data_IF_283172929183
#
_entry.id   IF_283172929183
#
_cell.length_a   1.000
_cell.length_b   1.000
_cell.length_c   1.000
_cell.angle_alpha   90.00
_cell.angle_beta   90.00
_cell.angle_gamma   90.00
#
_symmetry.space_group_name_H-M   'P 1'
#
loop_
_entity.id
_entity.type
_entity.pdbx_description
1 polymer ?
#
# COMPACT_ATOMS: atom_id res chain seq x y z
N UNK A 1 -62.93 40.14 -56.57
CA UNK A 1 -63.95 39.19 -57.19
C UNK A 1 -63.27 37.89 -57.40
N UNK A 2 -64.31 36.94 -57.32
CA UNK A 2 -63.74 35.31 -56.92
C UNK A 2 -63.95 35.06 -58.44
N UNK A 3 -63.13 33.98 -58.71
CA UNK A 3 -63.02 33.38 -60.10
C UNK A 3 -64.93 33.13 -60.39
N UNK A 4 -65.39 32.17 -59.46
CA UNK A 4 -66.53 31.75 -59.56
C UNK A 4 -67.76 32.79 -59.57
N UNK A 5 -67.50 33.90 -59.25
CA UNK A 5 -68.36 35.63 -59.37
C UNK A 5 -68.87 36.00 -60.86
N UNK A 6 -67.01 36.00 -60.90
CA UNK A 6 -66.60 36.43 -62.43
C UNK A 6 -67.66 35.48 -63.47
N UNK A 7 -66.97 34.18 -63.33
CA UNK A 7 -67.98 33.30 -63.98
C UNK A 7 -69.62 33.39 -64.04
N UNK A 8 -69.90 33.55 -63.30
CA UNK A 8 -71.39 34.01 -62.56
C UNK A 8 -72.12 35.33 -63.14
N UNK A 9 -71.93 36.36 -63.62
CA UNK A 9 -71.13 37.25 -63.81
C UNK A 9 -71.41 37.59 -65.33
N UNK A 10 -70.41 36.74 -65.87
CA UNK A 10 -69.99 36.40 -67.66
C UNK A 10 -71.23 35.89 -68.26
N UNK A 11 -72.20 34.59 -67.38
CA UNK A 11 -73.02 33.67 -68.00
C UNK A 11 -74.63 34.13 -67.31
N UNK A 12 -74.23 35.51 -66.78
CA UNK A 12 -75.61 36.17 -66.14
C UNK A 12 -76.86 36.38 -67.55
N UNK A 13 -77.75 36.07 -67.71
CA UNK A 13 -78.88 36.63 -69.18
C UNK A 13 -79.56 37.75 -68.26
N UNK A 14 -79.82 38.33 -67.49
CA UNK A 14 -80.30 39.23 -66.89
C UNK A 14 -79.69 40.33 -65.79
N UNK A 15 -80.37 41.44 -65.69
CA UNK A 15 -79.49 42.26 -64.87
C UNK A 15 -79.55 41.99 -63.26
N UNK A 16 -81.15 41.00 -62.69
CA UNK A 16 -80.98 40.68 -61.73
C UNK A 16 -80.33 39.13 -60.98
N UNK A 17 -79.56 38.25 -62.29
CA UNK A 17 -78.58 37.59 -61.85
C UNK A 17 -77.35 37.80 -61.52
N UNK A 18 -76.83 39.28 -62.02
CA UNK A 18 -75.39 40.07 -61.87
C UNK A 18 -75.79 40.48 -60.59
N UNK A 19 -76.55 41.53 -60.13
CA UNK A 19 -77.40 41.79 -58.43
C UNK A 19 -77.15 40.92 -57.46
N UNK A 20 -77.77 39.63 -57.96
CA UNK A 20 -77.30 38.29 -56.73
C UNK A 20 -76.19 37.92 -57.04
N UNK A 21 -75.59 37.75 -57.77
CA UNK A 21 -73.71 37.60 -57.85
C UNK A 21 -73.08 38.39 -57.16
N UNK A 22 -73.54 40.07 -57.53
CA UNK A 22 -72.63 40.61 -56.55
C UNK A 22 -73.14 40.85 -54.77
N UNK A 23 -74.24 40.68 -54.51
CA UNK A 23 -74.61 40.34 -53.44
C UNK A 23 -74.12 38.76 -52.62
N UNK A 24 -74.05 37.84 -52.98
CA UNK A 24 -73.66 36.86 -53.17
C UNK A 24 -71.86 37.17 -52.23
N UNK A 25 -71.45 37.81 -53.37
CA UNK A 25 -69.87 38.32 -52.81
C UNK A 25 -69.52 38.87 -52.16
N UNK A 26 -70.31 40.19 -51.68
CA UNK A 26 -70.73 40.94 -50.84
C UNK A 26 -70.65 40.52 -49.55
N UNK A 27 -71.64 39.00 -49.63
CA UNK A 27 -71.71 38.77 -48.28
C UNK A 27 -71.04 37.43 -48.10
N UNK A 28 -69.82 36.57 -48.81
CA UNK A 28 -68.51 36.02 -48.51
C UNK A 28 -67.56 36.98 -48.18
N UNK A 29 -67.24 37.78 -48.88
CA UNK A 29 -66.06 38.98 -48.21
C UNK A 29 -65.61 38.69 -46.67
N UNK A 30 -66.66 38.61 -45.85
CA UNK A 30 -66.09 38.01 -44.46
C UNK A 30 -65.33 37.12 -44.40
N UNK A 31 -65.76 35.86 -44.84
CA UNK A 31 -65.17 34.40 -44.92
C UNK A 31 -63.97 34.26 -45.98
N UNK A 32 -63.86 35.52 -47.19
CA UNK A 32 -62.57 35.57 -47.83
C UNK A 32 -61.37 36.57 -46.78
N UNK A 33 -61.87 36.95 -46.24
CA UNK A 33 -61.06 38.23 -45.54
C UNK A 33 -60.58 37.76 -44.70
N UNK A 34 -61.29 36.10 -43.56
CA UNK A 34 -60.74 35.55 -42.73
C UNK A 34 -60.17 34.51 -43.03
N UNK A 35 -60.07 33.73 -44.17
CA UNK A 35 -59.39 33.02 -44.89
C UNK A 35 -57.80 33.54 -45.11
N UNK A 36 -57.95 34.76 -45.83
CA UNK A 36 -56.65 35.26 -45.99
C UNK A 36 -55.95 35.60 -44.84
N UNK A 37 -56.83 36.39 -43.48
CA UNK A 37 -55.70 36.49 -42.26
C UNK A 37 -55.35 35.49 -41.98
N UNK A 38 -55.77 34.40 -41.90
CA UNK A 38 -55.31 32.99 -41.24
C UNK A 38 -54.11 32.37 -42.46
N UNK A 39 -54.52 32.65 -44.00
CA UNK A 39 -53.15 32.35 -44.50
C UNK A 39 -51.80 32.74 -44.14
N UNK A 40 -52.39 34.21 -44.09
CA UNK A 40 -50.66 35.49 -43.78
C UNK A 40 -50.32 35.48 -42.33
N UNK A 41 -51.47 34.83 -41.29
CA UNK A 41 -50.82 34.89 -40.05
C UNK A 41 -49.82 33.43 -39.34
N UNK A 42 -50.45 32.16 -40.64
CA UNK A 42 -49.36 31.43 -40.90
C UNK A 42 -48.19 31.40 -41.07
N UNK A 43 -48.29 32.30 -42.48
CA UNK A 43 -47.34 32.36 -42.98
C UNK A 43 -46.09 33.53 -41.99
N UNK A 44 -47.14 34.29 -41.53
CA UNK A 44 -45.92 35.15 -40.10
C UNK A 44 -45.32 34.51 -39.26
N UNK A 45 -46.17 33.47 -38.45
CA UNK A 45 -45.71 32.48 -37.70
C UNK A 45 -44.63 31.47 -37.62
N UNK A 46 -44.51 30.97 -38.93
CA UNK A 46 -43.77 30.06 -39.97
C UNK A 46 -42.36 30.91 -39.76
N UNK A 47 -42.40 32.34 -40.17
CA UNK A 47 -41.11 32.90 -40.29
C UNK A 47 -40.36 33.16 -38.81
N UNK A 48 -41.53 33.83 -38.15
CA UNK A 48 -41.25 33.83 -36.34
C UNK A 48 -40.44 32.78 -35.88
N UNK A 49 -41.09 31.48 -36.35
CA UNK A 49 -40.66 30.12 -35.48
C UNK A 49 -39.49 30.50 -36.14
N UNK A 50 -38.73 30.06 -37.70
CA UNK A 50 -37.63 30.02 -37.88
C UNK A 50 -36.14 30.90 -37.73
N UNK A 51 -36.77 31.90 -37.25
CA UNK A 51 -36.20 33.29 -36.59
C UNK A 51 -35.72 32.86 -35.37
N UNK A 52 -36.72 32.01 -34.46
CA UNK A 52 -36.39 31.80 -32.94
C UNK A 52 -35.69 30.60 -32.93
N UNK A 53 -36.04 29.65 -34.10
CA UNK A 53 -35.00 27.92 -34.09
C UNK A 53 -33.66 28.42 -33.95
N UNK A 54 -33.58 29.79 -35.08
CA UNK A 54 -31.60 29.82 -35.19
C UNK A 54 -31.58 30.90 -33.81
N UNK A 55 -32.09 31.69 -33.51
CA UNK A 55 -31.19 32.13 -32.03
C UNK A 55 -31.02 31.22 -31.11
N UNK A 56 -31.79 29.84 -31.07
CA UNK A 56 -31.81 29.00 -30.10
C UNK A 56 -30.32 27.80 -30.18
N UNK A 57 -30.32 27.91 -31.65
CA UNK A 57 -29.40 26.79 -32.10
C UNK A 57 -28.04 28.42 -32.21
N UNK A 58 -27.99 29.22 -32.44
CA UNK A 58 -26.52 30.25 -32.23
C UNK A 58 -26.33 30.50 -30.80
N UNK A 59 -27.21 30.93 -29.90
CA UNK A 59 -27.46 31.27 -28.69
C UNK A 59 -25.83 30.20 -27.99
N UNK A 60 -24.80 30.68 -27.75
CA UNK A 60 -23.46 30.08 -27.11
C UNK A 60 -23.36 30.15 -25.71
N UNK A 61 -24.31 30.38 -25.08
CA UNK A 61 -24.83 30.26 -23.56
C UNK A 61 -25.70 28.83 -23.24
N UNK A 62 -26.21 28.14 -24.73
CA UNK A 62 -27.21 26.81 -24.44
C UNK A 62 -25.91 25.52 -24.76
N UNK A 63 -26.03 24.89 -23.55
CA UNK A 63 -25.64 23.24 -23.59
C UNK A 63 -26.49 22.63 -24.96
N UNK A 64 -25.88 21.49 -25.46
CA UNK A 64 -26.57 20.62 -26.33
C UNK A 64 -28.02 20.20 -25.88
N UNK A 65 -28.25 19.70 -24.86
CA UNK A 65 -29.62 19.32 -24.43
C UNK A 65 -30.56 20.41 -24.04
N UNK A 66 -29.71 22.12 -23.73
CA UNK A 66 -30.81 22.90 -23.66
C UNK A 66 -31.02 23.41 -24.87
N UNK A 67 -30.41 23.50 -26.17
CA UNK A 67 -30.55 23.45 -27.64
C UNK A 67 -31.72 22.65 -27.76
N UNK A 68 -31.60 21.22 -27.84
CA UNK A 68 -32.67 20.47 -28.16
C UNK A 68 -33.78 20.99 -27.41
N UNK A 69 -34.19 21.01 -25.93
CA UNK A 69 -34.98 20.93 -25.66
C UNK A 69 -36.22 22.27 -25.85
N UNK A 70 -35.18 23.76 -25.98
CA UNK A 70 -35.78 24.13 -25.93
C UNK A 70 -36.45 24.54 -27.69
N UNK A 71 -35.66 24.11 -28.86
CA UNK A 71 -36.21 23.71 -30.32
C UNK A 71 -37.53 22.54 -29.94
N UNK A 72 -37.77 21.86 -28.83
CA UNK A 72 -38.88 21.24 -28.75
C UNK A 72 -39.85 21.95 -28.53
N UNK A 73 -39.77 22.75 -27.52
CA UNK A 73 -40.70 23.42 -26.95
C UNK A 73 -41.11 24.59 -28.20
N UNK A 74 -40.36 25.18 -28.72
CA UNK A 74 -40.83 26.27 -29.43
C UNK A 74 -41.65 25.64 -30.47
N UNK A 75 -41.37 24.62 -31.18
CA UNK A 75 -41.92 23.86 -32.33
C UNK A 75 -43.55 23.21 -31.68
N UNK A 76 -43.58 22.77 -30.57
CA UNK A 76 -44.84 22.58 -29.63
C UNK A 76 -45.89 23.58 -29.44
N UNK A 77 -45.14 24.74 -29.38
CA UNK A 77 -46.08 26.15 -29.13
C UNK A 77 -46.44 26.27 -30.78
N UNK A 78 -45.76 26.31 -31.63
CA UNK A 78 -45.88 26.31 -32.75
C UNK A 78 -47.47 25.70 -33.76
N UNK A 79 -47.18 24.37 -33.47
CA UNK A 79 -48.23 23.44 -33.69
C UNK A 79 -49.52 23.67 -33.07
N UNK A 80 -49.30 23.92 -31.77
CA UNK A 80 -50.73 24.73 -31.06
C UNK A 80 -51.22 26.10 -31.82
N UNK A 81 -50.50 26.84 -31.68
CA UNK A 81 -50.87 27.98 -32.34
C UNK A 81 -51.65 28.21 -34.10
N UNK A 82 -51.02 27.37 -34.61
CA UNK A 82 -51.59 26.74 -35.99
C UNK A 82 -52.98 26.18 -36.09
N UNK A 83 -52.95 25.37 -34.74
CA UNK A 83 -54.40 24.29 -34.59
C UNK A 83 -55.42 26.17 -33.53
N UNK A 84 -54.83 26.91 -33.08
CA UNK A 84 -55.50 27.97 -32.46
C UNK A 84 -55.90 29.08 -34.08
N UNK A 85 -55.15 28.84 -34.72
CA UNK A 85 -55.37 29.81 -36.23
C UNK A 85 -56.23 29.21 -36.84
N UNK A 86 -56.47 28.04 -37.08
CA UNK A 86 -57.46 27.48 -37.79
C UNK A 86 -58.90 27.15 -37.06
N UNK A 87 -58.91 27.34 -35.68
CA UNK A 87 -59.62 27.27 -35.31
C UNK A 87 -60.78 28.63 -35.25
N UNK A 88 -59.88 29.76 -35.28
CA UNK A 88 -60.28 31.07 -35.35
C UNK A 88 -61.04 31.46 -36.06
N UNK A 89 -62.79 32.11 -35.29
CA UNK A 89 -64.01 32.86 -35.93
C UNK A 89 -63.98 34.09 -36.54
N UNK A 90 -62.88 34.78 -36.40
CA UNK A 90 -62.66 36.55 -37.00
C UNK A 90 -61.11 36.61 -37.01
N UNK A 91 -61.36 37.52 -38.06
CA UNK A 91 -59.71 38.41 -38.15
C UNK A 91 -59.14 38.60 -36.74
N UNK A 92 -59.69 38.86 -35.77
CA UNK A 92 -59.70 39.68 -34.57
C UNK A 92 -59.07 38.29 -33.82
N UNK A 93 -59.64 37.27 -33.33
CA UNK A 93 -59.30 35.94 -33.15
C UNK A 93 -57.79 35.54 -33.97
N UNK A 94 -58.05 35.77 -35.29
CA UNK A 94 -56.83 35.23 -35.56
C UNK A 94 -55.46 36.23 -35.45
N UNK A 95 -55.86 37.15 -34.97
CA UNK A 95 -54.52 38.69 -34.45
C UNK A 95 -54.07 37.93 -32.88
N UNK A 96 -55.23 37.74 -32.74
CA UNK A 96 -54.98 37.29 -30.83
C UNK A 96 -53.89 35.88 -30.75
N UNK A 97 -54.44 35.21 -31.75
CA UNK A 97 -53.85 33.73 -31.68
C UNK A 97 -52.23 34.19 -32.28
N UNK A 98 -51.98 34.54 -33.38
CA UNK A 98 -51.00 35.00 -33.68
C UNK A 98 -50.28 35.96 -32.79
N UNK A 99 -50.42 36.71 -31.92
CA UNK A 99 -49.71 37.24 -31.14
C UNK A 99 -49.20 36.72 -30.11
N UNK A 100 -50.21 35.76 -29.35
CA UNK A 100 -49.85 35.28 -27.85
C UNK A 100 -49.20 33.67 -28.67
N UNK A 101 -48.91 33.38 -30.24
CA UNK A 101 -47.85 32.55 -30.61
C UNK A 101 -47.19 32.92 -30.51
N UNK A 102 -46.63 33.91 -31.16
CA UNK A 102 -45.48 34.29 -31.31
C UNK A 102 -44.63 34.63 -29.98
N UNK A 103 -45.74 35.32 -28.75
CA UNK A 103 -44.96 35.23 -27.56
C UNK A 103 -44.73 34.58 -26.89
N UNK A 104 -45.11 33.58 -26.86
CA UNK A 104 -45.02 32.19 -26.57
C UNK A 104 -43.79 31.26 -27.14
N UNK A 105 -43.54 31.67 -28.48
CA UNK A 105 -42.62 30.78 -29.66
C UNK A 105 -41.40 31.82 -28.79
N UNK A 106 -41.46 32.89 -28.90
CA UNK A 106 -40.22 33.80 -28.38
C UNK A 106 -39.95 33.56 -27.16
N UNK A 107 -40.79 33.22 -26.21
CA UNK A 107 -40.53 32.73 -24.73
C UNK A 107 -39.90 31.12 -24.61
N UNK A 108 -39.68 30.76 -25.54
CA UNK A 108 -38.79 28.97 -25.74
C UNK A 108 -37.62 29.47 -25.53
N UNK A 109 -37.07 30.33 -26.07
CA UNK A 109 -35.65 30.88 -26.05
C UNK A 109 -35.52 31.36 -24.87
N UNK A 110 -35.04 30.86 -24.09
CA UNK A 110 -34.11 31.33 -22.71
C UNK A 110 -32.86 31.12 -22.44
N UNK A 111 -31.94 32.30 -22.66
CA UNK A 111 -30.51 32.12 -22.40
C UNK A 111 -30.47 31.61 -20.87
N UNK A 112 -28.91 31.16 -20.74
CA UNK A 112 -28.04 30.68 -19.23
C UNK A 112 -27.60 32.01 -19.40
N UNK A 113 -26.93 31.97 -18.08
CA UNK A 113 -25.18 32.37 -17.89
C UNK A 113 -24.33 31.90 -18.92
N UNK A 114 -23.75 33.19 -18.79
CA UNK A 114 -22.38 32.82 -20.02
C UNK A 114 -21.55 31.27 -19.29
N UNK A 115 -20.85 30.69 -19.54
CA UNK A 115 -19.56 30.03 -19.15
C UNK A 115 -18.92 29.84 -18.04
N UNK A 116 -18.85 31.27 -17.27
CA UNK A 116 -18.43 31.79 -16.07
C UNK A 116 -19.43 31.48 -15.11
N UNK A 117 -20.90 32.29 -15.90
CA UNK A 117 -21.72 31.98 -14.13
C UNK A 117 -22.08 30.24 -14.11
N UNK A 118 -21.85 29.07 -15.07
CA UNK A 118 -21.67 27.64 -14.79
C UNK A 118 -20.71 27.70 -14.49
N UNK A 119 -19.20 27.68 -14.69
CA UNK A 119 -18.13 26.98 -13.98
C UNK A 119 -18.61 26.30 -12.81
N UNK A 120 -19.09 27.16 -11.68
CA UNK A 120 -19.57 26.34 -10.29
C UNK A 120 -19.75 25.37 -10.10
N UNK A 121 -20.98 24.95 -11.07
CA UNK A 121 -21.60 23.64 -11.62
C UNK A 121 -21.40 22.38 -12.16
N UNK A 122 -20.63 23.31 -13.01
CA UNK A 122 -19.47 22.15 -13.91
C UNK A 122 -18.36 21.54 -13.25
N UNK A 123 -17.75 22.55 -12.55
CA UNK A 123 -16.73 21.98 -11.58
C UNK A 123 -17.60 21.09 -10.17
N UNK A 124 -18.81 21.45 -9.70
CA UNK A 124 -19.66 20.21 -8.88
C UNK A 124 -19.72 19.20 -9.14
N UNK A 125 -19.97 18.97 -10.30
CA UNK A 125 -20.04 17.61 -11.30
C UNK A 125 -18.62 16.74 -11.01
N UNK A 126 -17.62 17.44 -11.40
CA UNK A 126 -15.92 17.20 -11.00
C UNK A 126 -15.94 16.82 -9.85
N UNK A 127 -16.01 17.71 -8.83
CA UNK A 127 -15.85 16.95 -7.21
C UNK A 127 -16.68 16.29 -6.82
N UNK A 128 -18.31 15.68 -7.31
CA UNK A 128 -18.50 14.80 -6.87
C UNK A 128 -18.09 13.83 -7.30
N UNK A 129 -17.59 13.59 -8.39
CA UNK A 129 -17.22 12.14 -9.20
C UNK A 129 -15.64 11.77 -8.49
N UNK A 130 -14.91 12.98 -8.60
CA UNK A 130 -13.49 12.41 -7.74
C UNK A 130 -13.95 12.32 -5.88
N UNK A 131 -14.90 12.84 -5.55
CA UNK A 131 -15.31 12.46 -4.02
C UNK A 131 -15.97 11.03 -3.29
N UNK A 132 -16.40 10.47 -4.85
CA UNK A 132 -16.95 9.45 -4.93
C UNK A 132 -15.75 8.03 -4.93
N UNK A 133 -15.17 8.49 -5.90
CA UNK A 133 -13.81 7.70 -5.90
C UNK A 133 -12.62 7.66 -5.23
N UNK A 134 -12.77 8.87 -4.41
CA UNK A 134 -11.61 9.24 -3.24
C UNK A 134 -12.22 8.30 -2.40
N UNK A 135 -13.76 8.04 -2.22
CA UNK A 135 -14.34 7.13 -1.20
C UNK A 135 -14.56 5.70 -0.97
N UNK A 136 -14.73 5.48 -2.59
CA UNK A 136 -14.27 4.21 -2.94
C UNK A 136 -13.35 3.33 -2.24
N UNK A 137 -11.71 4.18 -2.73
CA UNK A 137 -10.55 4.33 -2.54
C UNK A 137 -10.24 3.94 -1.28
N UNK A 138 -10.91 4.82 -0.29
CA UNK A 138 -10.32 4.42 1.37
C UNK A 138 -10.74 3.60 1.73
N UNK A 139 -12.30 3.29 1.28
CA UNK A 139 -13.23 1.96 2.06
C UNK A 139 -12.48 0.38 1.11
N UNK A 140 -11.88 0.87 0.37
CA UNK A 140 -11.11 -0.73 -0.14
C UNK A 140 -10.33 -1.31 0.55
N UNK A 141 -10.44 -2.58 1.55
CA UNK A 141 -9.53 -3.10 2.55
C UNK A 141 -7.91 -3.90 1.89
N UNK A 142 -8.36 -4.29 0.59
CA UNK A 142 -7.17 -4.96 -0.72
C UNK A 142 -6.45 -3.93 -0.58
N UNK A 143 -6.22 -2.42 -0.69
CA UNK A 143 -5.12 -1.39 -1.07
C UNK A 143 -4.98 -1.38 0.26
N UNK A 144 -3.33 -0.77 0.02
CA UNK A 144 -2.18 -1.20 1.17
C UNK A 144 -2.59 0.79 1.24
N UNK A 145 -2.39 1.16 2.64
CA UNK A 145 -2.49 2.67 2.68
C UNK A 145 -1.34 3.69 1.82
N UNK A 146 -0.55 2.95 1.35
CA UNK A 146 0.60 3.63 0.33
C UNK A 146 0.05 3.69 -0.93
N UNK A 147 -0.85 2.70 -1.32
CA UNK A 147 -1.87 2.49 -2.86
C UNK A 147 -2.48 3.57 -2.78
N UNK A 148 -3.60 3.32 -1.85
CA UNK A 148 -4.27 3.95 -1.81
C UNK A 148 -3.84 5.65 -1.33
N UNK A 149 -3.14 6.74 -0.91
CA UNK A 149 -2.19 7.92 -1.40
C UNK A 149 -2.26 8.07 -2.77
N UNK A 150 -1.38 7.24 -3.03
CA UNK A 150 -1.41 6.69 -4.51
C UNK A 150 -2.32 7.39 -5.66
N UNK A 151 -3.41 6.44 -5.50
CA UNK A 151 -5.02 6.96 -6.30
C UNK A 151 -5.53 7.90 -6.14
N UNK A 152 -5.66 8.18 -4.18
CA UNK A 152 -6.42 9.52 -4.21
C UNK A 152 -5.23 10.95 -5.22
N UNK A 153 -4.10 10.86 -4.55
CA UNK A 153 -3.42 11.91 -5.78
C UNK A 153 -3.44 12.28 -7.06
N UNK A 154 -3.85 11.05 -7.62
CA UNK A 154 -3.80 10.65 -9.24
C UNK A 154 -5.13 11.05 -9.37
N UNK A 155 -6.77 10.91 -8.86
CA UNK A 155 -7.48 11.56 -8.92
C UNK A 155 -8.01 12.98 -8.83
N UNK A 156 -7.30 13.60 -7.69
CA UNK A 156 -7.34 14.96 -7.44
C UNK A 156 -6.55 15.53 -8.78
N UNK A 157 -5.38 14.71 -9.26
CA UNK A 157 -4.88 15.51 -9.90
C UNK A 157 -5.57 15.85 -12.03
N UNK A 158 -6.53 14.35 -11.90
CA UNK A 158 -7.13 13.91 -12.95
C UNK A 158 -8.35 15.38 -13.18
N UNK A 159 -8.79 15.67 -11.82
CA UNK A 159 -9.89 16.11 -11.75
C UNK A 159 -9.60 17.60 -11.93
N UNK A 160 -7.92 18.05 -11.31
CA UNK A 160 -7.53 19.88 -11.53
C UNK A 160 -7.13 19.84 -12.94
N UNK A 161 -6.90 18.65 -13.42
CA UNK A 161 -6.67 18.96 -15.17
C UNK A 161 -8.00 18.83 -15.90
N UNK A 162 -9.52 17.67 -15.52
CA UNK A 162 -10.26 17.99 -16.32
C UNK A 162 -11.10 19.90 -15.63
N UNK A 163 -11.09 20.18 -14.38
CA UNK A 163 -11.66 21.75 -14.16
C UNK A 163 -10.60 22.68 -14.83
N UNK A 164 -9.62 22.69 -15.23
CA UNK A 164 -8.25 23.55 -16.17
C UNK A 164 -9.21 23.07 -18.01
N UNK A 165 -9.73 22.45 -18.21
CA UNK A 165 -10.07 21.84 -19.75
C UNK A 165 -11.59 22.46 -19.54
N UNK A 166 -12.09 22.48 -18.41
CA UNK A 166 -13.75 23.11 -18.60
C UNK A 166 -13.53 24.42 -18.25
N UNK A 167 -12.47 25.39 -17.58
CA UNK A 167 -12.55 26.58 -17.42
C UNK A 167 -12.37 26.91 -19.14
N UNK A 168 -11.43 26.74 -19.82
CA UNK A 168 -10.71 26.79 -21.50
C UNK A 168 -11.82 26.48 -22.02
N UNK A 169 -12.70 25.72 -21.79
CA UNK A 169 -13.83 25.73 -22.81
C UNK A 169 -13.73 27.00 -23.46
N UNK A 170 -14.22 26.78 -25.09
CA UNK A 170 -14.99 28.11 -25.84
C UNK A 170 -16.42 28.26 -25.22
N UNK A 171 -17.43 27.50 -25.13
CA UNK A 171 -19.02 27.09 -24.85
C UNK A 171 -19.19 26.36 -23.76
N UNK A 172 -20.42 26.01 -23.14
CA UNK A 172 -21.04 25.46 -22.55
C UNK A 172 -21.17 24.12 -23.02
N UNK A 173 -21.18 23.93 -24.68
CA UNK A 173 -21.23 22.40 -25.34
C UNK A 173 -19.93 21.82 -25.20
N UNK A 174 -18.50 22.36 -25.55
CA UNK A 174 -17.45 21.77 -25.49
C UNK A 174 -16.97 21.95 -23.69
N UNK A 175 -17.80 22.56 -22.84
CA UNK A 175 -17.27 21.88 -21.34
C UNK A 175 -17.86 20.68 -20.93
N UNK A 176 -19.34 20.41 -21.49
CA UNK A 176 -20.04 19.33 -21.43
C UNK A 176 -19.32 18.21 -21.99
N UNK A 177 -18.98 18.51 -23.77
CA UNK A 177 -18.04 16.99 -23.92
C UNK A 177 -16.65 16.99 -23.48
N UNK A 178 -15.81 17.74 -22.96
CA UNK A 178 -14.91 17.51 -21.92
C UNK A 178 -15.46 17.04 -20.24
N UNK A 179 -16.13 16.91 -19.86
CA UNK A 179 -16.88 16.12 -18.97
C UNK A 179 -16.98 15.05 -19.26
N UNK A 180 -17.79 14.38 -20.22
CA UNK A 180 -18.10 13.16 -20.95
C UNK A 180 -17.33 12.54 -21.43
N UNK A 181 -15.89 13.04 -21.98
CA UNK A 181 -14.77 12.53 -21.89
C UNK A 181 -13.96 12.23 -20.56
N UNK A 182 -13.66 13.18 -19.38
CA UNK A 182 -12.80 13.09 -18.46
C UNK A 182 -13.53 12.64 -17.75
N UNK A 183 -14.69 12.54 -17.16
CA UNK A 183 -14.89 12.31 -15.53
C UNK A 183 -14.88 10.78 -15.87
N UNK A 184 -15.20 9.72 -17.28
CA UNK A 184 -14.98 8.32 -16.97
C UNK A 184 -13.27 8.05 -16.48
N UNK A 185 -12.72 9.13 -17.03
CA UNK A 185 -11.35 8.97 -16.59
C UNK A 185 -10.66 9.28 -14.80
N UNK A 186 -11.47 9.87 -14.39
CA UNK A 186 -11.36 10.33 -12.68
C UNK A 186 -12.15 8.91 -12.28
N UNK A 187 -13.24 8.06 -12.50
CA UNK A 187 -14.20 6.75 -12.16
C UNK A 187 -12.89 6.03 -12.64
N UNK A 188 -12.09 5.66 -13.16
CA UNK A 188 -10.99 4.37 -13.87
C UNK A 188 -10.50 4.51 -12.81
N UNK A 189 -9.71 5.67 -12.18
CA UNK A 189 -8.68 5.77 -10.59
C UNK A 189 -8.22 4.69 -9.72
N UNK A 190 -10.06 4.30 -9.47
CA UNK A 190 -9.58 3.18 -8.06
C UNK A 190 -9.71 2.05 -9.64
N UNK A 191 -8.67 1.56 -8.32
CA UNK A 191 -7.68 0.31 -9.29
C UNK A 191 -8.13 -0.47 -7.86
N UNK A 192 -8.80 -1.85 -7.55
CA UNK A 192 -8.95 -2.37 -6.14
C UNK A 192 -7.90 -3.20 -5.93
N UNK A 193 -7.13 -3.74 -4.71
CA UNK A 193 -6.51 -4.46 -4.32
C UNK A 193 -6.90 -5.88 -4.30
N UNK A 194 -5.52 -6.71 -4.91
CA UNK A 194 -5.67 -8.22 -4.27
C UNK A 194 -6.80 -8.58 -3.47
N UNK A 195 -7.66 -9.79 -3.79
CA UNK A 195 -8.40 -10.01 -2.48
C UNK A 195 -7.40 -10.55 -1.35
N UNK A 196 -8.09 -9.86 -0.15
CA UNK A 196 -7.09 -10.24 1.48
C UNK A 196 -6.83 -11.73 1.47
N UNK A 197 -7.75 -12.24 0.80
CA UNK A 197 -7.91 -14.13 0.87
C UNK A 197 -6.41 -14.25 0.22
N UNK A 198 -6.44 -13.55 -0.96
CA UNK A 198 -5.33 -14.15 -1.59
C UNK A 198 -4.23 -13.81 -0.90
N UNK A 199 -3.69 -12.43 -0.57
CA UNK A 199 -2.28 -12.12 0.41
C UNK A 199 -2.46 -12.90 1.40
N UNK A 200 -3.10 -13.37 1.84
CA UNK A 200 -3.23 -13.48 3.60
C UNK A 200 -2.08 -15.36 2.91
N UNK A 201 -3.13 -16.06 1.75
CA UNK A 201 -2.07 -16.99 1.66
C UNK A 201 -0.86 -17.09 1.23
N UNK A 202 -0.69 -16.18 0.41
CA UNK A 202 0.43 -15.62 -0.03
C UNK A 202 2.13 -14.94 1.35
N UNK A 203 0.88 -14.44 1.89
CA UNK A 203 1.99 -14.52 2.92
C UNK A 203 2.30 -15.46 4.13
N UNK A 204 1.49 -16.18 4.14
CA UNK A 204 1.20 -17.66 4.86
C UNK A 204 2.60 -18.63 4.26
N UNK A 205 2.27 -18.62 2.91
CA UNK A 205 3.54 -19.37 2.38
C UNK A 205 4.87 -18.66 2.97
N UNK A 206 4.50 -17.17 2.66
CA UNK A 206 6.02 -16.92 2.39
C UNK A 206 6.55 -16.82 3.98
N UNK A 207 5.64 -16.59 5.25
CA UNK A 207 6.48 -17.43 6.48
C UNK A 207 6.70 -19.05 6.65
N UNK A 208 6.25 -19.42 5.84
CA UNK A 208 6.51 -20.60 5.67
C UNK A 208 8.01 -21.11 5.57
N UNK A 209 7.73 -20.38 4.22
CA UNK A 209 9.13 -20.65 3.36
C UNK A 209 10.02 -19.75 4.25
N UNK A 210 10.30 -18.98 4.63
CA UNK A 210 11.10 -18.17 5.93
C UNK A 210 11.66 -18.62 6.84
N UNK A 211 10.41 -19.09 7.60
CA UNK A 211 10.73 -19.98 8.57
C UNK A 211 11.44 -21.33 8.41
N UNK A 212 11.54 -22.28 7.44
CA UNK A 212 12.24 -23.07 6.90
C UNK A 212 13.75 -22.94 6.51
N UNK A 213 13.60 -21.64 5.63
CA UNK A 213 15.24 -20.84 5.24
C UNK A 213 15.56 -20.62 6.61
N UNK A 214 15.59 -20.24 7.97
CA UNK A 214 15.91 -19.82 8.67
C UNK A 214 16.42 -20.70 9.69
N UNK A 215 15.91 -22.07 10.19
CA UNK A 215 15.82 -22.94 10.66
C UNK A 215 17.75 -23.66 9.60
N UNK A 216 17.38 -23.59 8.52
CA UNK A 216 18.16 -24.42 8.01
C UNK A 216 19.80 -23.56 7.62
N UNK A 217 20.01 -22.07 8.29
CA UNK A 217 20.93 -21.27 8.29
C UNK A 217 21.53 -20.65 9.71
N UNK A 218 20.78 -21.75 10.64
CA UNK A 218 21.16 -22.19 12.18
C UNK A 218 22.74 -22.86 12.23
N UNK A 219 23.18 -22.15 13.15
CA UNK A 219 24.63 -23.36 13.46
C UNK A 219 24.26 -24.25 13.77
N UNK A 220 25.51 -25.18 13.49
CA UNK A 220 25.65 -26.54 13.54
C UNK A 220 25.30 -26.97 15.24
N UNK A 221 24.69 -27.40 15.53
CA UNK A 221 24.68 -27.76 17.12
C UNK A 221 23.37 -27.21 17.76
N UNK A 222 22.65 -25.47 17.16
CA UNK A 222 21.95 -25.12 17.62
C UNK A 222 20.67 -25.33 17.10
N UNK A 223 20.55 -26.45 16.40
CA UNK A 223 18.78 -26.36 16.11
C UNK A 223 18.00 -27.20 17.36
N UNK A 224 18.52 -27.62 17.84
CA UNK A 224 17.75 -28.11 19.66
C UNK A 224 17.21 -27.23 20.29
N UNK A 225 17.77 -25.98 20.43
CA UNK A 225 17.57 -24.64 20.83
C UNK A 225 17.23 -23.78 20.30
N UNK A 226 16.70 -23.48 18.90
CA UNK A 226 16.46 -22.68 18.35
C UNK A 226 14.92 -22.83 16.90
N UNK A 227 14.69 -24.29 16.70
CA UNK A 227 14.10 -24.65 15.78
C UNK A 227 12.22 -24.37 16.53
N UNK A 228 12.23 -24.49 17.79
CA UNK A 228 10.89 -24.30 18.67
C UNK A 228 10.21 -23.01 19.06
N UNK A 229 11.75 -22.18 19.04
CA UNK A 229 11.41 -20.59 19.17
C UNK A 229 10.73 -20.06 17.56
N UNK A 230 11.40 -20.60 16.52
CA UNK A 230 11.72 -20.09 15.18
C UNK A 230 9.69 -20.84 14.91
N UNK A 231 9.89 -21.98 15.30
CA UNK A 231 8.40 -22.19 14.81
C UNK A 231 7.09 -21.67 16.12
N UNK A 232 7.44 -21.27 17.27
CA UNK A 232 6.58 -19.75 17.69
C UNK A 232 6.25 -18.79 17.31
N UNK A 233 7.17 -18.30 16.66
CA UNK A 233 7.34 -17.25 15.70
C UNK A 233 6.36 -17.51 14.37
N UNK A 234 6.57 -18.48 13.63
CA UNK A 234 5.89 -19.01 12.16
C UNK A 234 4.18 -18.87 13.19
N UNK A 235 3.92 -19.44 13.72
CA UNK A 235 2.63 -19.76 14.68
C UNK A 235 1.98 -18.42 14.93
N UNK A 236 2.83 -17.65 15.70
CA UNK A 236 2.46 -16.29 16.23
C UNK A 236 1.94 -15.38 14.52
N UNK A 237 2.84 -15.45 13.38
CA UNK A 237 2.72 -14.90 12.34
C UNK A 237 1.14 -15.51 11.97
N UNK A 238 1.28 -16.69 11.44
CA UNK A 238 -0.08 -17.28 10.94
C UNK A 238 -1.23 -17.11 11.78
N UNK A 239 -1.48 -16.80 12.61
CA UNK A 239 -2.52 -16.05 14.13
C UNK A 239 -3.01 -14.57 13.19
N UNK A 240 -1.62 -13.84 13.20
CA UNK A 240 -1.67 -12.56 13.19
C UNK A 240 -2.29 -12.71 12.00
N UNK A 241 -1.48 -12.98 10.57
CA UNK A 241 -1.70 -12.97 9.33
C UNK A 241 -3.52 -13.29 9.11
N UNK A 242 -3.84 -14.28 9.81
CA UNK A 242 -5.43 -14.70 9.78
C UNK A 242 -6.69 -13.97 10.35
N UNK A 243 -6.39 -12.47 11.62
CA UNK A 243 -6.63 -11.92 11.52
C UNK A 243 -6.57 -10.86 11.11
N UNK A 244 -6.08 -10.29 10.18
CA UNK A 244 -5.70 -9.41 9.51
C UNK A 244 -7.30 -8.76 8.61
N UNK A 245 -7.35 -7.32 8.79
CA UNK A 245 -8.57 -7.18 8.19
C UNK A 245 -8.00 -6.07 7.03
N UNK A 246 -7.23 -5.40 6.95
CA UNK A 246 -6.35 -5.08 5.75
C UNK A 246 -5.46 -5.46 5.16
N UNK A 247 -4.55 -4.71 4.12
CA UNK A 247 -3.17 -5.28 3.93
C UNK A 247 -2.13 -4.44 4.55
N UNK A 248 -2.22 -3.79 4.80
CA UNK A 248 -1.57 -3.18 5.90
C UNK A 248 -0.72 -4.04 7.30
N UNK A 249 -2.18 -4.87 7.76
CA UNK A 249 -1.99 -5.74 9.32
C UNK A 249 -1.13 -6.53 8.54
N UNK A 250 -1.58 -7.42 7.14
CA UNK A 250 -0.78 -8.37 6.50
C UNK A 250 0.84 -8.00 6.32
N UNK A 251 1.19 -6.74 5.95
CA UNK A 251 2.41 -6.35 5.62
C UNK A 251 2.95 -6.29 7.31
N UNK A 252 2.45 -5.79 8.23
CA UNK A 252 3.03 -5.85 9.58
C UNK A 252 3.19 -6.81 10.12
N UNK A 253 2.58 -8.13 10.12
CA UNK A 253 2.77 -9.42 10.51
C UNK A 253 3.77 -9.76 10.40
N UNK A 254 4.14 -9.86 8.35
CA UNK A 254 5.52 -10.24 7.70
C UNK A 254 6.58 -9.28 8.18
N UNK A 255 6.55 -8.18 8.53
CA UNK A 255 7.67 -7.70 8.88
C UNK A 255 7.95 -7.79 10.29
N UNK A 256 6.55 -8.17 11.07
CA UNK A 256 7.24 -8.24 12.34
C UNK A 256 7.71 -9.58 12.60
N UNK A 257 7.31 -11.12 11.99
CA UNK A 257 7.73 -12.10 11.68
C UNK A 257 9.10 -12.03 11.26
N UNK A 258 9.58 -11.47 10.23
CA UNK A 258 10.97 -11.31 9.86
C UNK A 258 11.74 -10.94 10.83
N UNK A 259 11.22 -9.98 11.82
CA UNK A 259 12.63 -9.63 12.69
C UNK A 259 12.72 -10.27 13.60
N UNK A 260 11.26 -10.97 13.96
CA UNK A 260 12.25 -11.88 15.31
C UNK A 260 12.71 -13.50 15.00
N UNK A 261 12.45 -13.62 13.42
CA UNK A 261 13.27 -14.87 12.81
C UNK A 261 15.01 -14.11 12.63
N UNK A 262 15.00 -13.15 11.97
CA UNK A 262 16.73 -12.19 12.19
C UNK A 262 17.44 -12.28 13.54
N UNK A 263 16.41 -12.00 14.64
CA UNK A 263 16.64 -12.01 15.79
C UNK A 263 17.27 -13.19 16.57
N UNK A 264 16.36 -14.10 16.11
CA UNK A 264 16.54 -15.55 16.85
C UNK A 264 18.08 -16.50 16.06
N UNK A 265 18.20 -15.92 14.62
CA UNK A 265 19.29 -16.51 14.24
C UNK A 265 20.63 -15.45 14.28
N UNK A 266 20.28 -14.54 15.14
CA UNK A 266 22.05 -13.81 15.39
C UNK A 266 21.86 -14.36 17.09
N UNK A 267 20.93 -15.08 17.78
CA UNK A 267 21.33 -15.56 19.14
C UNK A 267 22.11 -16.90 18.60
N UNK A 268 21.17 -17.37 17.65
CA UNK A 268 21.76 -18.85 17.68
C UNK A 268 23.03 -18.76 17.25
N UNK A 269 23.29 -17.90 15.90
CA UNK A 269 25.35 -16.94 15.73
C UNK A 269 25.83 -17.35 17.38
N UNK A 270 25.59 -16.47 18.41
CA UNK A 270 26.06 -15.73 19.20
C UNK A 270 26.65 -16.48 20.03
N UNK A 271 25.62 -17.55 20.06
CA UNK A 271 25.42 -18.77 21.09
C UNK A 271 26.77 -19.45 20.69
N UNK A 272 26.66 -19.75 19.50
CA UNK A 272 27.11 -21.18 18.66
C UNK A 272 29.24 -20.55 18.60
N UNK A 273 29.06 -19.42 18.84
CA UNK A 273 30.50 -18.66 19.19
C UNK A 273 30.92 -18.84 20.30
N UNK A 274 30.06 -18.65 21.38
CA UNK A 274 29.88 -18.68 22.76
C UNK A 274 30.81 -20.08 23.18
N UNK A 275 29.87 -21.32 22.52
CA UNK A 275 30.48 -22.57 22.34
C UNK A 275 31.89 -22.97 22.15
N UNK A 276 32.00 -22.40 20.74
CA UNK A 276 33.99 -22.14 20.43
C UNK A 276 34.52 -21.81 21.25
N UNK A 277 34.20 -20.35 21.46
CA UNK A 277 35.08 -19.81 22.51
C UNK A 277 35.30 -20.90 23.47
N UNK A 278 34.47 -21.04 24.00
CA UNK A 278 34.73 -22.16 25.83
C UNK A 278 35.57 -23.36 25.19
N UNK A 279 35.41 -23.86 23.88
CA UNK A 279 35.91 -25.33 23.97
C UNK A 279 37.37 -25.01 23.62
N UNK A 280 37.32 -23.74 22.73
CA UNK A 280 39.05 -23.29 22.70
C UNK A 280 39.88 -22.77 23.75
N UNK A 281 39.39 -22.24 24.69
CA UNK A 281 39.79 -22.24 26.23
C UNK A 281 40.18 -23.30 26.41
N UNK A 282 38.95 -24.41 26.36
CA UNK A 282 39.56 -25.30 27.00
C UNK A 282 41.00 -26.57 26.86
N UNK A 283 40.44 -26.20 25.49
CA UNK A 283 42.08 -26.96 24.85
C UNK A 283 43.37 -25.92 24.82
N UNK A 284 42.80 -24.94 25.02
CA UNK A 284 44.36 -24.18 25.41
C UNK A 284 44.54 -24.03 26.79
N UNK A 285 44.04 -24.72 27.94
CA UNK A 285 44.50 -24.90 29.35
C UNK A 285 44.08 -25.97 29.51
N UNK A 286 44.27 -27.22 28.61
CA UNK A 286 44.67 -28.67 28.50
C UNK A 286 45.92 -28.87 27.84
N UNK A 287 46.53 -27.80 27.01
CA UNK A 287 47.61 -27.66 26.46
C UNK A 287 48.63 -26.88 27.30
N UNK A 288 48.08 -25.88 28.09
CA UNK A 288 48.94 -25.21 29.61
C UNK A 288 48.97 -26.67 30.67
N UNK A 289 48.41 -27.08 31.07
CA UNK A 289 48.18 -28.21 31.90
C UNK A 289 49.79 -29.30 31.19
N UNK A 290 49.58 -29.72 29.98
CA UNK A 290 50.35 -30.42 29.99
C UNK A 290 51.73 -30.30 29.46
N UNK A 291 52.30 -28.61 29.27
CA UNK A 291 53.35 -28.03 29.47
C UNK A 291 53.77 -28.31 30.95
N UNK A 292 52.91 -27.89 31.65
CA UNK A 292 53.01 -27.29 32.82
C UNK A 292 53.45 -28.81 33.55
N UNK A 293 52.91 -29.78 33.18
CA UNK A 293 53.04 -30.96 34.04
C UNK A 293 54.63 -31.47 33.26
N UNK A 294 55.08 -31.46 32.76
CA UNK A 294 56.47 -31.70 31.46
C UNK A 294 57.60 -30.79 32.20
N UNK A 295 57.01 -29.80 32.33
CA UNK A 295 57.50 -28.80 33.15
C UNK A 295 58.50 -28.77 35.05
N UNK A 296 57.52 -29.33 35.10
CA UNK A 296 57.55 -29.87 36.51
C UNK A 296 57.94 -30.88 37.08
N UNK A 297 57.58 -32.05 36.00
CA UNK A 297 58.89 -33.61 36.02
C UNK A 297 59.97 -32.97 36.01
N UNK A 298 60.29 -32.61 34.61
CA UNK A 298 61.99 -31.88 34.63
C UNK A 298 62.41 -31.45 35.36
N UNK A 299 61.99 -30.33 36.65
CA UNK A 299 62.68 -29.87 37.68
C UNK A 299 62.55 -30.88 38.55
N UNK A 300 62.27 -31.96 39.02
CA UNK A 300 62.19 -33.00 39.79
C UNK A 300 64.17 -32.79 40.59
N UNK A 301 63.94 -33.02 41.84
CA UNK A 301 65.82 -33.46 42.22
C UNK A 301 65.74 -35.00 41.55
N UNK A 302 67.18 -35.36 41.13
CA UNK A 302 68.17 -36.45 40.81
C UNK A 302 67.54 -37.63 42.18
N UNK A 303 66.81 -38.39 42.18
CA UNK A 303 66.90 -39.82 42.88
C UNK A 303 65.53 -40.10 43.39
N UNK A 304 64.44 -39.30 43.40
CA UNK A 304 63.28 -39.19 43.73
C UNK A 304 62.09 -38.83 42.19
N UNK A 305 62.75 -39.44 41.06
CA UNK A 305 61.84 -39.47 40.46
C UNK A 305 60.40 -39.75 40.46
N UNK A 306 60.46 -41.55 40.82
CA UNK A 306 59.24 -42.01 40.47
C UNK A 306 57.80 -41.67 40.97
N UNK A 307 57.76 -41.33 42.68
CA UNK A 307 56.99 -41.31 43.27
C UNK A 307 56.09 -39.97 43.15
N UNK A 308 57.31 -38.46 43.14
CA UNK A 308 56.52 -37.35 42.82
C UNK A 308 56.04 -37.17 41.32
N UNK A 309 56.77 -37.75 40.26
CA UNK A 309 56.45 -37.81 39.04
C UNK A 309 55.05 -38.67 38.55
N UNK A 310 54.62 -39.81 39.74
CA UNK A 310 53.34 -39.88 39.63
C UNK A 310 52.33 -39.08 39.61
N UNK A 311 52.33 -38.31 40.76
CA UNK A 311 51.64 -37.15 42.19
C UNK A 311 51.53 -36.23 40.97
N UNK A 312 52.49 -36.12 40.24
CA UNK A 312 52.27 -34.65 39.22
C UNK A 312 51.17 -35.27 38.01
N UNK A 313 51.34 -36.83 37.50
CA UNK A 313 50.31 -37.27 36.51
C UNK A 313 48.88 -37.05 37.27
N UNK A 314 48.71 -37.45 38.63
CA UNK A 314 47.56 -37.93 39.01
C UNK A 314 47.01 -36.09 39.10
N UNK A 315 47.92 -35.42 39.37
CA UNK A 315 47.33 -33.65 39.39
C UNK A 315 46.60 -33.39 38.14
N UNK A 316 47.55 -33.68 37.19
CA UNK A 316 47.27 -33.59 35.92
C UNK A 316 45.66 -34.04 35.65
N UNK A 317 45.58 -35.55 35.87
CA UNK A 317 44.40 -36.30 35.39
C UNK A 317 43.31 -35.47 35.62
N UNK A 318 43.12 -35.02 37.20
CA UNK A 318 42.17 -34.44 37.92
C UNK A 318 41.83 -33.05 36.93
N UNK A 319 42.88 -32.74 36.51
CA UNK A 319 42.91 -30.96 36.17
C UNK A 319 42.31 -31.27 34.31
N UNK A 320 42.24 -32.30 33.90
CA UNK A 320 41.85 -32.56 33.06
C UNK A 320 40.73 -33.13 32.95
N UNK A 321 40.26 -33.67 34.01
CA UNK A 321 38.32 -33.91 34.12
C UNK A 321 37.95 -32.77 34.59
N UNK A 322 38.48 -32.06 34.94
CA UNK A 322 38.12 -30.47 35.93
C UNK A 322 37.75 -29.68 34.31
N UNK A 323 38.67 -29.91 33.91
CA UNK A 323 38.67 -28.69 32.22
C UNK A 323 37.49 -29.59 31.43
N UNK A 324 37.33 -30.75 31.13
CA UNK A 324 36.23 -31.41 30.39
C UNK A 324 34.79 -30.88 30.96
N UNK A 325 34.65 -30.83 32.32
CA UNK A 325 33.59 -30.25 32.65
C UNK A 325 33.19 -28.81 33.23
N UNK A 326 34.48 -28.28 32.77
CA UNK A 326 34.27 -26.62 33.06
C UNK A 326 33.07 -26.28 31.66
N UNK A 327 31.86 -25.24 32.93
CA UNK A 327 31.11 -25.04 31.69
C UNK A 327 30.87 -23.10 31.64
N UNK A 328 32.23 -22.71 31.83
CA UNK A 328 32.57 -21.25 31.83
C UNK A 328 34.40 -20.99 31.59
N UNK A 329 34.64 -19.96 31.49
CA UNK A 329 36.03 -19.19 31.92
C UNK A 329 36.43 -19.43 33.34
N UNK A 330 35.63 -19.11 33.82
CA UNK A 330 36.05 -18.77 35.31
C UNK A 330 36.41 -20.31 35.82
N UNK A 331 35.57 -21.41 35.75
CA UNK A 331 35.73 -22.80 36.48
C UNK A 331 37.15 -23.33 35.24
N UNK A 332 37.59 -23.06 34.17
CA UNK A 332 38.93 -23.34 33.47
C UNK A 332 40.12 -22.34 34.46
N UNK A 333 39.55 -20.76 34.91
CA UNK A 333 40.81 -20.44 35.32
C UNK A 333 41.09 -20.96 36.91
N UNK A 334 40.00 -21.61 37.47
CA UNK A 334 39.86 -22.26 38.89
C UNK A 334 41.06 -23.49 38.54
N UNK A 335 40.34 -23.99 37.96
CA UNK A 335 41.13 -25.93 37.54
C UNK A 335 42.74 -25.32 37.06
N UNK A 336 43.05 -24.30 36.32
CA UNK A 336 44.42 -23.86 36.30
C UNK A 336 45.17 -23.33 37.58
N UNK A 337 44.52 -22.76 38.10
CA UNK A 337 44.79 -22.42 39.61
C UNK A 337 45.02 -23.50 40.40
N UNK A 338 44.11 -24.53 40.63
CA UNK A 338 44.49 -25.42 41.63
C UNK A 338 45.40 -26.59 41.27
N UNK A 339 45.22 -26.85 39.68
CA UNK A 339 46.39 -27.46 39.42
C UNK A 339 47.61 -27.09 39.55
N UNK A 340 48.27 -25.66 39.53
CA UNK A 340 49.11 -25.49 39.76
C UNK A 340 49.48 -25.67 41.12
N UNK A 341 48.88 -24.77 41.93
CA UNK A 341 49.11 -25.37 43.58
C UNK A 341 49.53 -26.61 44.12
N UNK A 342 49.01 -27.34 43.60
CA UNK A 342 48.94 -28.85 43.60
C UNK A 342 50.36 -29.43 43.15
N UNK A 343 51.01 -28.82 42.05
CA UNK A 343 52.11 -29.25 41.33
C UNK A 343 52.97 -28.54 41.90
N UNK A 344 53.07 -27.30 42.47
CA UNK A 344 54.09 -25.89 43.17
C UNK A 344 54.59 -27.56 44.61
N UNK A 345 53.45 -27.57 45.49
CA UNK A 345 53.41 -28.43 46.61
C UNK A 345 53.83 -29.64 46.56
N UNK A 346 53.40 -30.38 45.20
CA UNK A 346 54.45 -31.83 44.69
C UNK A 346 55.86 -31.34 44.60
N UNK A 347 56.41 -30.55 44.21
CA UNK A 347 57.53 -30.03 43.60
C UNK A 347 58.52 -29.38 44.76
N UNK A 348 57.59 -28.61 46.24
CA UNK A 348 58.32 -28.14 47.54
C UNK A 348 58.55 -29.99 48.01
N UNK A 349 57.95 -30.40 48.28
CA UNK A 349 57.76 -31.59 48.60
C UNK A 349 58.76 -32.52 48.40
N UNK A 350 59.47 -32.63 46.87
CA UNK A 350 60.06 -32.93 46.32
C UNK A 350 61.46 -32.17 46.82
N UNK A 351 61.79 -31.42 46.67
CA UNK A 351 62.73 -30.55 47.34
C UNK A 351 63.35 -30.71 48.92
N UNK A 352 62.37 -30.50 49.39
CA UNK A 352 62.24 -31.26 51.15
C UNK A 352 62.96 -32.56 51.51
N UNK A 353 62.09 -33.15 50.57
CA UNK A 353 62.80 -34.34 50.43
C UNK A 353 64.02 -35.05 50.29
N UNK A 354 64.74 -34.17 49.16
CA UNK A 354 65.98 -34.13 48.75
C UNK A 354 67.12 -33.58 49.37
N UNK A 355 66.87 -32.11 49.98
CA UNK A 355 67.68 -31.75 50.75
C UNK A 355 67.87 -32.95 52.53
N UNK A 356 66.79 -33.43 53.09
CA UNK A 356 66.83 -34.50 53.99
C UNK A 356 67.16 -35.63 53.69
N UNK A 357 67.30 -35.93 52.27
CA UNK A 357 68.35 -36.89 52.17
C UNK A 357 70.03 -36.63 52.08
N UNK A 358 70.44 -35.50 51.46
CA UNK A 358 71.75 -34.83 51.48
C UNK A 358 72.16 -34.92 52.69
N UNK A 359 71.28 -34.18 53.81
CA UNK A 359 71.38 -34.13 54.66
C UNK A 359 72.11 -35.11 55.60
N UNK A 360 71.00 -36.30 55.19
CA UNK A 360 71.42 -37.62 55.76
C UNK A 360 72.89 -37.97 55.37
N UNK A 361 73.43 -38.37 53.98
CA UNK A 361 74.15 -38.64 53.49
C UNK A 361 75.51 -37.62 54.16
N UNK A 362 75.46 -36.63 53.98
CA UNK A 362 76.23 -35.78 54.57
C UNK A 362 76.68 -36.52 56.16
N UNK A 363 75.64 -36.36 57.19
CA UNK A 363 76.20 -36.38 58.84
C UNK A 363 76.37 -38.46 58.32
N UNK A 364 75.94 -39.00 57.41
CA UNK A 364 76.70 -40.56 57.01
C UNK A 364 77.88 -40.30 57.23
N UNK A 365 78.78 -39.81 56.26
CA UNK A 365 79.94 -39.32 56.02
C UNK A 365 80.71 -38.83 56.52
N UNK A 366 80.07 -37.57 57.37
CA UNK A 366 80.66 -37.34 58.62
C UNK A 366 80.90 -38.25 59.57
N UNK A 367 80.35 -39.05 60.09
CA UNK A 367 80.26 -40.28 61.20
C UNK A 367 81.07 -41.03 60.32
N UNK A 368 81.07 -41.69 59.53
CA UNK A 368 82.24 -42.35 58.80
C UNK A 368 83.90 -41.76 59.04
N UNK A 369 83.96 -40.74 58.77
CA UNK A 369 85.02 -39.80 59.01
C UNK A 369 85.20 -39.93 60.59
N UNK A 370 84.49 -39.83 61.41
CA UNK A 370 84.77 -39.83 62.60
C UNK A 370 85.43 -41.33 63.57
N UNK A 371 84.54 -42.35 62.79
CA UNK A 371 85.24 -43.50 63.42
C UNK A 371 86.28 -43.62 62.50
N UNK A 372 86.76 -43.18 61.30
CA UNK A 372 88.11 -43.51 61.28
C UNK A 372 89.05 -42.35 61.59
N UNK A 373 88.86 -41.38 61.87
CA UNK A 373 89.96 -40.42 62.89
C UNK A 373 89.76 -41.43 64.42
N UNK A 374 89.09 -42.11 65.06
CA UNK A 374 89.23 -42.37 66.00
C UNK A 374 89.58 -43.74 66.04
N UNK A 375 89.19 -45.01 65.22
CA UNK A 375 90.39 -45.51 64.28
C UNK A 375 91.71 -45.46 64.89
N UNK A 376 92.24 -44.66 63.68
CA UNK A 376 93.40 -44.39 63.59
C UNK A 376 94.52 -43.69 64.89
N UNK A 377 93.28 -43.12 65.81
CA UNK A 377 93.86 -42.51 66.96
C UNK A 377 93.99 -43.90 68.08
N UNK A 378 93.91 -44.49 67.76
CA UNK A 378 93.69 -46.34 68.66
C UNK A 378 94.75 -47.18 68.12
N UNK A 379 95.51 -46.79 67.08
CA UNK A 379 96.53 -46.90 66.63
C UNK A 379 97.88 -46.87 66.94
N UNK A 380 97.61 -45.33 67.33
CA UNK A 380 98.58 -44.78 67.92
C UNK A 380 99.04 -44.89 69.25
N UNK A 381 98.56 -45.24 70.20
CA UNK A 381 98.65 -45.84 71.67
C UNK A 381 99.08 -46.99 71.66
#
# INVERSE_FOLDING_TARGET
MTQQTNADISSAVDGNQVVTSLQQFVASLPTIALQASQADARQQLQQFLNATLASIQSDRTLSDSDVHNQLEAAQTVYSQTLAAIAAAQSEAVVADALATGQANIQAAHQAKPDLNGQLPALNQRIDIATKQVVEEINQDPPLSSQDKQQQIATANQKADALKAIVEKAADPRAADQALQNGLPGIDEVHQPGQALKNQEQVALQTVDDDATTAKQKLPEGQQVAFDSAIDAARQTAEKELSQAQNADEIQQALAKFKRMVDGLQKQAEAKAQAEAELAAAKDQAAKQVEHDTDSAKKALPAGQVSQFAQNIDEARQVAEKDLAQAQNADEIQQTLTKFKQTVDSVQEQAEAKAQAEAELAAAKSQAVKQVEHDADSTKQA
#
